data_IF_193388212758
#
_entry.id   IF_193388212758
#
_cell.length_a   1.000
_cell.length_b   1.000
_cell.length_c   1.000
_cell.angle_alpha   90.00
_cell.angle_beta   90.00
_cell.angle_gamma   90.00
#
_symmetry.space_group_name_H-M   'P 1'
#
loop_
_entity.id
_entity.type
_entity.pdbx_description
1 polymer ?
#
# COMPACT_ATOMS: atom_id res chain seq x y z
N UNK A 1 -10.08 8.06 -13.50
CA UNK A 1 -9.47 6.94 -12.32
C UNK A 1 -10.30 5.23 -12.71
N UNK A 2 -9.75 4.49 -12.92
CA UNK A 2 -10.39 3.14 -13.29
C UNK A 2 -10.37 2.35 -11.96
N UNK A 3 -11.71 1.87 -11.95
CA UNK A 3 -12.09 1.03 -10.41
C UNK A 3 -11.94 -0.48 -11.37
N UNK A 4 -11.75 -1.28 -10.55
CA UNK A 4 -11.71 -2.20 -10.33
C UNK A 4 -11.77 -3.54 -9.13
N UNK A 5 -13.06 -3.75 -9.14
CA UNK A 5 -13.64 -4.86 -7.84
C UNK A 5 -13.29 -6.18 -8.18
N UNK A 6 -12.83 -7.43 -7.42
CA UNK A 6 -13.27 -8.93 -7.76
C UNK A 6 -14.56 -9.69 -7.55
N UNK A 7 -14.96 -10.57 -8.20
CA UNK A 7 -15.94 -11.11 -7.92
C UNK A 7 -16.60 -11.29 -6.78
N UNK A 8 -16.05 -11.44 -5.83
CA UNK A 8 -16.47 -10.89 -4.21
C UNK A 8 -16.48 -9.84 -3.72
N UNK A 9 -16.63 -8.47 -4.09
CA UNK A 9 -16.77 -7.57 -4.00
C UNK A 9 -14.91 -7.03 -3.09
N UNK A 10 -14.68 -7.83 -2.93
CA UNK A 10 -13.24 -7.31 -2.23
C UNK A 10 -12.27 -6.46 -3.39
N UNK A 11 -12.10 -4.98 -3.31
CA UNK A 11 -11.42 -4.13 -3.81
C UNK A 11 -11.47 -3.35 -3.11
N UNK A 12 -10.78 -1.65 -3.26
CA UNK A 12 -10.96 -0.64 -2.82
C UNK A 12 -12.02 0.50 -3.62
N UNK A 13 -12.54 0.10 -4.29
CA UNK A 13 -13.64 1.38 -4.86
C UNK A 13 -14.29 2.08 -4.34
N UNK A 14 -14.94 1.23 -3.05
CA UNK A 14 -15.50 2.42 -2.01
C UNK A 14 -14.91 3.53 -1.75
N UNK A 15 -13.68 3.62 -1.69
CA UNK A 15 -12.73 4.95 -1.01
C UNK A 15 -12.41 5.52 -2.04
N UNK A 16 -11.93 4.78 -3.17
CA UNK A 16 -11.75 5.04 -4.87
C UNK A 16 -12.84 5.99 -5.11
N UNK A 17 -14.56 5.70 -5.24
CA UNK A 17 -15.12 6.45 -5.35
C UNK A 17 -15.42 7.72 -4.25
N UNK A 18 -15.45 7.62 -3.09
CA UNK A 18 -14.97 8.67 -2.08
C UNK A 18 -14.42 10.47 -2.57
N UNK A 19 -12.82 9.38 -2.80
CA UNK A 19 -11.84 10.24 -4.05
C UNK A 19 -12.29 10.97 -4.86
N UNK A 20 -12.40 10.00 -6.24
CA UNK A 20 -13.03 10.76 -7.15
C UNK A 20 -14.23 11.79 -7.25
N UNK A 21 -15.52 11.21 -6.51
CA UNK A 21 -16.27 12.27 -5.95
C UNK A 21 -15.51 13.58 -5.47
N UNK A 22 -15.13 13.87 -4.53
CA UNK A 22 -14.23 14.82 -3.52
C UNK A 22 -13.77 15.55 -5.07
N UNK A 23 -12.78 15.17 -5.83
CA UNK A 23 -11.59 15.61 -6.53
C UNK A 23 -12.09 15.74 -8.12
N UNK A 24 -13.82 15.16 -8.19
CA UNK A 24 -14.96 15.69 -9.31
C UNK A 24 -13.56 15.03 -10.50
N UNK A 25 -13.50 13.74 -10.20
CA UNK A 25 -12.26 13.08 -11.37
C UNK A 25 -13.03 11.65 -11.97
N UNK A 26 -13.39 11.96 -13.63
CA UNK A 26 -13.82 10.94 -14.14
C UNK A 26 -13.43 9.34 -13.46
N UNK A 27 -14.55 8.65 -13.64
CA UNK A 27 -14.62 7.38 -12.87
C UNK A 27 -14.74 6.58 -14.15
N UNK A 28 -14.15 5.47 -14.63
CA UNK A 28 -14.53 4.19 -15.44
C UNK A 28 -14.47 2.56 -14.23
N UNK A 29 -15.73 2.67 -14.15
CA UNK A 29 -16.00 1.50 -13.04
C UNK A 29 -16.24 0.30 -13.44
N UNK A 30 -14.77 -0.59 -14.37
CA UNK A 30 -14.96 -1.69 -14.94
C UNK A 30 -15.97 -2.75 -14.57
N UNK A 31 -16.23 -3.27 -12.90
CA UNK A 31 -16.93 -3.94 -12.21
C UNK A 31 -18.60 -3.41 -12.82
N UNK A 32 -18.89 -2.10 -12.72
CA UNK A 32 -20.14 -2.01 -13.45
C UNK A 32 -20.13 -2.83 -15.25
N UNK A 33 -19.32 -1.99 -15.78
CA UNK A 33 -19.05 -1.86 -17.60
C UNK A 33 -19.11 -3.39 -17.54
N UNK A 34 -17.47 -4.03 -17.70
CA UNK A 34 -17.12 -5.02 -18.35
C UNK A 34 -18.26 -6.35 -17.81
N UNK A 35 -18.76 -6.75 -16.25
CA UNK A 35 -19.35 -7.62 -15.90
C UNK A 35 -20.80 -7.68 -16.54
N UNK A 36 -21.18 -6.72 -16.51
CA UNK A 36 -22.73 -6.32 -16.94
C UNK A 36 -22.55 -7.20 -19.07
N UNK A 37 -21.61 -6.49 -19.13
CA UNK A 37 -21.23 -7.34 -20.73
C UNK A 37 -20.90 -9.23 -20.64
N UNK A 38 -20.53 -9.27 -19.53
CA UNK A 38 -20.20 -10.47 -19.26
C UNK A 38 -21.12 -11.30 -18.68
N UNK A 39 -22.23 -10.92 -18.14
CA UNK A 39 -23.59 -11.36 -17.76
C UNK A 39 -24.72 -11.31 -18.44
N UNK A 40 -24.74 -10.45 -19.25
CA UNK A 40 -25.45 -10.25 -20.97
C UNK A 40 -25.09 -11.60 -21.54
N UNK A 41 -23.73 -11.96 -21.61
CA UNK A 41 -23.00 -13.04 -22.88
C UNK A 41 -21.96 -12.42 -23.77
N UNK A 42 -22.26 -10.99 -23.74
CA UNK A 42 -21.25 -10.43 -24.87
C UNK A 42 -19.88 -10.97 -24.85
N UNK A 43 -19.31 -10.94 -23.49
CA UNK A 43 -17.97 -11.97 -23.51
C UNK A 43 -18.29 -12.87 -22.40
N UNK A 44 -17.51 -14.15 -22.40
CA UNK A 44 -17.44 -15.20 -22.19
C UNK A 44 -15.85 -14.62 -21.50
N UNK A 45 -16.42 -15.14 -19.57
CA UNK A 45 -15.34 -14.92 -18.49
C UNK A 45 -13.84 -15.46 -18.85
N UNK A 46 -14.49 -17.23 -19.56
CA UNK A 46 -12.41 -17.16 -19.56
C UNK A 46 -11.92 -16.25 -20.89
N UNK A 47 -12.61 -15.66 -21.87
CA UNK A 47 -12.12 -14.66 -22.99
C UNK A 47 -11.36 -13.61 -21.85
N UNK A 48 -11.85 -13.10 -20.82
CA UNK A 48 -11.78 -12.02 -20.20
C UNK A 48 -10.61 -12.74 -19.41
N UNK A 49 -10.49 -13.15 -18.55
CA UNK A 49 -9.69 -13.16 -17.60
C UNK A 49 -9.41 -14.86 -17.09
N UNK A 50 -8.14 -14.72 -16.45
CA UNK A 50 -6.91 -15.95 -16.78
C UNK A 50 -7.92 -16.76 -15.23
N UNK A 51 -7.30 -18.07 -14.94
CA UNK A 51 -7.95 -18.54 -13.61
C UNK A 51 -7.36 -17.61 -12.18
N UNK A 52 -6.75 -17.35 -12.23
CA UNK A 52 -5.77 -16.15 -11.18
C UNK A 52 -6.56 -14.69 -11.31
N UNK A 53 -7.56 -14.43 -11.99
CA UNK A 53 -8.30 -13.35 -12.39
C UNK A 53 -7.00 -12.27 -12.81
N UNK A 54 -6.00 -12.74 -13.19
CA UNK A 54 -5.38 -11.31 -14.45
C UNK A 54 -6.04 -11.38 -15.92
N UNK A 55 -6.00 -10.76 -16.58
CA UNK A 55 -6.71 -10.51 -17.99
C UNK A 55 -5.77 -11.16 -19.01
N UNK A 56 -6.15 -11.94 -19.47
CA UNK A 56 -6.19 -12.39 -20.54
C UNK A 56 -5.54 -11.23 -22.00
N UNK A 57 -4.73 -12.01 -23.17
CA UNK A 57 -4.52 -10.94 -23.93
C UNK A 57 -5.42 -10.33 -24.31
N UNK A 58 -6.59 -11.38 -24.72
CA UNK A 58 -8.16 -10.93 -25.31
C UNK A 58 -8.91 -9.83 -24.69
N UNK A 59 -8.91 -10.27 -23.35
CA UNK A 59 -9.00 -9.16 -21.77
C UNK A 59 -8.32 -7.62 -22.12
N UNK A 60 -7.11 -7.48 -22.43
CA UNK A 60 -6.71 -6.50 -22.35
C UNK A 60 -6.97 -5.52 -23.94
N UNK A 61 -7.51 -6.48 -24.84
CA UNK A 61 -7.39 -5.60 -25.91
C UNK A 61 -9.23 -4.93 -25.43
N UNK A 62 -10.40 -6.08 -25.05
CA UNK A 62 -11.38 -5.41 -24.84
C UNK A 62 -11.30 -4.29 -23.79
N UNK A 63 -10.55 -3.88 -22.41
CA UNK A 63 -10.27 -3.43 -21.98
C UNK A 63 -9.94 -1.89 -22.28
N UNK A 64 -8.83 -2.10 -23.53
CA UNK A 64 -8.61 -0.96 -24.36
C UNK A 64 -9.52 -0.06 -24.90
N UNK A 65 -10.61 -1.12 -25.41
CA UNK A 65 -11.61 -0.44 -26.04
C UNK A 65 -12.84 0.48 -25.05
N UNK A 66 -12.86 -0.35 -23.66
CA UNK A 66 -13.52 0.32 -22.58
C UNK A 66 -12.85 1.93 -22.25
N UNK A 67 -11.53 1.60 -22.19
CA UNK A 67 -10.41 3.02 -22.04
C UNK A 67 -10.71 4.18 -23.34
N UNK A 68 -10.89 3.39 -24.29
CA UNK A 68 -11.02 4.37 -25.92
C UNK A 68 -12.11 5.20 -25.53
N UNK A 69 -13.73 4.02 -25.47
CA UNK A 69 -14.65 4.89 -25.15
C UNK A 69 -14.74 5.75 -24.30
N UNK A 70 -14.62 5.34 -23.22
CA UNK A 70 -14.54 6.27 -21.63
C UNK A 70 -13.95 7.65 -22.08
N UNK A 71 -12.77 7.47 -22.48
CA UNK A 71 -12.07 8.56 -23.27
C UNK A 71 -13.04 9.70 -24.13
N UNK A 72 -13.15 8.82 -25.30
CA UNK A 72 -14.14 9.66 -25.90
C UNK A 72 -15.31 10.49 -25.55
N UNK A 73 -16.12 9.77 -24.71
CA UNK A 73 -16.93 10.20 -24.34
C UNK A 73 -16.70 11.71 -22.64
N UNK A 74 -15.74 11.32 -22.28
CA UNK A 74 -15.20 12.46 -21.72
C UNK A 74 -14.57 13.86 -22.80
N UNK A 75 -14.06 14.03 -23.40
CA UNK A 75 -13.61 14.74 -24.11
C UNK A 75 -15.13 15.43 -25.22
N UNK A 76 -15.69 14.77 -24.77
CA UNK A 76 -17.11 15.37 -25.75
C UNK A 76 -18.27 15.65 -24.31
N UNK A 77 -18.28 15.46 -23.25
CA UNK A 77 -18.99 15.68 -22.71
C UNK A 77 -18.28 16.48 -21.12
N UNK A 78 -17.21 16.37 -20.89
CA UNK A 78 -16.84 17.36 -19.83
C UNK A 78 -16.88 19.03 -20.47
N UNK A 79 -17.17 19.86 -19.85
CA UNK A 79 -17.05 21.49 -20.30
C UNK A 79 -15.70 21.77 -20.53
N UNK A 80 -15.05 22.92 -20.94
CA UNK A 80 -13.66 23.51 -20.95
C UNK A 80 -13.56 24.52 -20.49
N UNK A 81 -13.88 24.02 -19.13
CA UNK A 81 -13.71 24.72 -17.30
C UNK A 81 -12.46 24.44 -16.46
N UNK A 82 -11.81 25.76 -16.05
CA UNK A 82 -10.54 25.43 -15.53
C UNK A 82 -10.88 24.65 -14.31
N UNK A 83 -10.27 23.40 -14.45
CA UNK A 83 -10.67 22.09 -13.08
C UNK A 83 -9.55 23.00 -11.67
N UNK A 84 -10.45 23.56 -10.59
CA UNK A 84 -10.08 23.63 -9.52
C UNK A 84 -9.66 22.50 -8.06
N UNK A 85 -8.62 22.33 -8.16
CA UNK A 85 -8.44 21.42 -6.80
C UNK A 85 -9.32 21.97 -5.36
N UNK A 86 -9.93 21.02 -5.14
CA UNK A 86 -10.43 21.52 -3.66
C UNK A 86 -8.81 21.54 -2.34
N UNK A 87 -9.29 22.28 -1.90
CA UNK A 87 -8.01 22.90 -0.81
C UNK A 87 -8.13 21.62 0.44
N UNK A 88 -9.49 20.99 0.67
CA UNK A 88 -9.71 20.27 1.82
C UNK A 88 -9.43 18.87 1.02
N UNK A 89 -8.33 17.82 1.99
CA UNK A 89 -8.11 16.39 1.71
C UNK A 89 -9.15 15.73 1.87
N UNK A 90 -9.85 14.71 1.09
CA UNK A 90 -10.87 13.75 1.14
C UNK A 90 -11.57 12.95 2.61
N UNK A 91 -9.81 12.53 2.58
CA UNK A 91 -9.47 12.20 3.98
C UNK A 91 -8.58 13.25 5.02
N UNK A 92 -7.95 12.32 5.86
CA UNK A 92 -7.04 13.15 6.91
C UNK A 92 -5.62 14.13 6.26
N UNK A 93 -5.87 13.50 4.92
CA UNK A 93 -4.52 14.44 3.73
C UNK A 93 -3.29 13.85 4.81
N UNK A 94 -3.24 13.53 5.37
CA UNK A 94 -1.70 12.15 6.42
C UNK A 94 -0.70 11.92 4.86
N UNK A 95 -0.82 11.50 4.04
CA UNK A 95 -0.24 11.28 3.09
C UNK A 95 0.74 12.12 1.83
N UNK A 96 -0.32 13.29 1.78
CA UNK A 96 0.31 14.88 1.31
C UNK A 96 1.73 15.18 1.48
N UNK A 97 2.48 14.76 2.55
CA UNK A 97 3.55 14.87 3.34
C UNK A 97 3.87 13.39 3.90
N UNK A 98 4.80 12.67 2.56
CA UNK A 98 5.35 11.57 2.94
C UNK A 98 6.74 10.81 3.09
N UNK A 99 7.10 10.89 4.31
CA UNK A 99 8.89 10.62 4.04
C UNK A 99 8.92 8.87 3.93
N UNK A 100 10.06 8.44 3.85
CA UNK A 100 10.37 7.17 3.55
C UNK A 100 11.57 7.13 4.64
N UNK A 101 12.14 6.32 5.27
CA UNK A 101 13.29 5.77 5.86
C UNK A 101 13.54 4.59 5.99
N UNK A 102 14.34 4.48 5.05
CA UNK A 102 15.32 2.71 4.40
C UNK A 102 16.47 2.51 5.45
N UNK A 103 16.24 1.57 5.80
CA UNK A 103 16.69 0.86 7.02
C UNK A 103 17.82 -0.27 6.78
N UNK A 104 19.20 0.30 6.36
CA UNK A 104 19.95 -0.54 6.20
C UNK A 104 20.69 -1.51 7.11
N UNK A 105 19.83 -2.95 6.96
CA UNK A 105 20.47 -4.24 8.12
C UNK A 105 22.18 -4.62 7.74
N UNK A 106 22.92 -4.63 8.58
CA UNK A 106 23.85 -5.09 8.71
C UNK A 106 24.23 -6.69 8.52
N UNK A 107 24.98 -7.38 7.64
CA UNK A 107 25.12 -8.73 7.58
C UNK A 107 25.61 -9.60 9.03
N UNK A 108 26.27 -8.73 10.13
CA UNK A 108 26.02 -9.50 11.56
C UNK A 108 24.88 -8.85 12.16
N UNK A 109 23.81 -8.55 11.85
CA UNK A 109 22.67 -8.55 12.87
C UNK A 109 22.13 -9.75 13.40
N UNK A 110 21.90 -9.70 14.83
CA UNK A 110 21.91 -10.99 15.62
C UNK A 110 20.23 -10.57 15.85
N UNK A 111 19.88 -11.44 16.75
CA UNK A 111 18.47 -11.58 17.52
C UNK A 111 18.64 -11.10 18.85
N UNK A 112 17.95 -9.56 19.03
CA UNK A 112 17.69 -8.49 19.92
C UNK A 112 18.45 -7.23 19.08
N UNK A 113 19.09 -7.67 18.11
CA UNK A 113 19.77 -6.16 17.34
C UNK A 113 18.72 -5.08 17.40
N UNK A 114 19.18 -3.79 17.72
CA UNK A 114 18.13 -2.77 17.24
C UNK A 114 18.27 -2.32 15.99
N UNK A 115 17.70 -2.29 15.57
CA UNK A 115 17.00 -2.05 13.75
C UNK A 115 17.17 -0.48 13.65
N UNK A 116 16.49 0.12 14.13
CA UNK A 116 15.56 1.74 14.48
C UNK A 116 15.52 2.28 15.81
N UNK A 117 16.11 3.28 15.78
CA UNK A 117 15.75 3.85 16.87
C UNK A 117 16.12 5.50 17.00
N UNK A 118 15.03 5.95 16.95
CA UNK A 118 14.85 7.66 16.71
C UNK A 118 13.38 8.04 16.85
N UNK A 119 13.27 9.16 17.44
CA UNK A 119 12.28 10.18 17.95
C UNK A 119 11.73 11.07 16.42
N UNK A 120 10.34 10.82 15.81
CA UNK A 120 9.57 10.87 15.10
C UNK A 120 8.36 11.63 14.92
N UNK A 121 7.82 12.78 14.60
CA UNK A 121 6.81 13.28 14.16
C UNK A 121 5.99 12.67 13.13
N UNK A 122 4.72 12.02 13.19
CA UNK A 122 3.71 11.76 12.47
C UNK A 122 2.45 11.41 12.42
N UNK A 123 1.82 11.77 12.06
CA UNK A 123 0.28 11.41 11.30
C UNK A 123 -0.01 9.92 11.24
N UNK A 124 0.50 9.45 10.35
CA UNK A 124 0.71 7.87 9.99
C UNK A 124 1.60 6.73 9.82
N UNK A 125 1.78 5.89 10.55
CA UNK A 125 2.92 5.08 10.37
C UNK A 125 3.09 4.03 9.89
N UNK A 126 3.87 3.59 9.35
CA UNK A 126 3.69 2.58 8.10
C UNK A 126 5.12 1.87 8.07
N UNK A 127 5.64 0.35 7.70
CA UNK A 127 6.14 -0.14 7.71
C UNK A 127 5.90 -1.10 6.13
N UNK A 128 7.13 -1.11 5.76
CA UNK A 128 7.44 -1.74 4.37
C UNK A 128 8.08 -3.02 4.66
N UNK A 129 8.55 -4.48 4.86
CA UNK A 129 9.22 -5.02 4.67
C UNK A 129 8.91 -6.77 3.77
N UNK A 130 10.21 -7.25 3.24
CA UNK A 130 10.05 -8.51 2.27
C UNK A 130 10.14 -9.65 3.47
N UNK A 131 8.99 -10.48 3.04
CA UNK A 131 8.55 -11.92 3.64
C UNK A 131 9.38 -12.99 2.76
N UNK A 132 10.00 -13.89 3.53
CA UNK A 132 10.96 -14.56 2.84
C UNK A 132 9.86 -16.09 3.13
N UNK A 133 10.31 -17.28 1.59
CA UNK A 133 9.39 -18.30 1.47
C UNK A 133 10.44 -19.21 2.16
N UNK A 134 11.61 -19.08 2.64
CA UNK A 134 12.63 -20.07 3.35
C UNK A 134 11.82 -20.59 4.48
N UNK A 135 11.61 -21.30 5.25
CA UNK A 135 11.20 -21.55 6.81
C UNK A 135 12.02 -20.88 7.62
N UNK A 136 12.02 -20.22 8.64
CA UNK A 136 12.75 -19.33 9.49
C UNK A 136 11.49 -18.98 10.42
N UNK A 137 12.22 -18.97 11.51
CA UNK A 137 11.38 -18.45 12.80
C UNK A 137 11.69 -16.52 13.31
N UNK A 138 11.88 -15.93 12.10
CA UNK A 138 12.66 -14.32 12.46
C UNK A 138 11.31 -13.88 12.32
N UNK A 139 11.37 -12.78 13.76
CA UNK A 139 10.58 -11.77 13.87
C UNK A 139 10.99 -10.55 13.72
N UNK A 140 10.39 -9.20 13.85
CA UNK A 140 10.59 -7.78 14.25
C UNK A 140 9.59 -7.73 15.61
N UNK A 141 9.57 -6.75 16.24
CA UNK A 141 9.20 -6.15 17.29
C UNK A 141 9.35 -4.61 17.06
N UNK A 142 8.24 -4.29 17.16
CA UNK A 142 7.66 -2.85 16.87
C UNK A 142 7.61 -2.15 18.26
N UNK A 143 8.19 -0.75 18.66
CA UNK A 143 8.32 0.09 20.09
C UNK A 143 7.55 1.17 19.54
N UNK A 144 6.68 1.30 20.26
CA UNK A 144 6.26 2.93 20.03
C UNK A 144 6.21 3.27 21.57
N UNK A 145 6.85 4.52 22.07
CA UNK A 145 7.01 4.99 23.46
C UNK A 145 7.47 3.71 24.44
N UNK A 146 8.41 2.59 24.11
CA UNK A 146 8.68 1.47 24.76
C UNK A 146 7.14 0.74 24.87
N UNK A 147 6.29 0.76 24.51
CA UNK A 147 5.46 -0.07 24.09
C UNK A 147 5.51 -1.10 23.26
N UNK A 148 5.36 -2.45 23.43
CA UNK A 148 5.40 -3.32 22.34
C UNK A 148 4.04 -2.91 21.36
N UNK A 149 4.00 -2.59 20.42
CA UNK A 149 2.93 -2.39 19.11
C UNK A 149 2.74 -3.44 18.30
N UNK A 150 3.60 -4.27 17.99
CA UNK A 150 3.53 -5.13 17.06
C UNK A 150 5.05 -6.04 17.11
N UNK A 151 4.43 -7.71 16.49
CA UNK A 151 5.58 -8.48 16.57
C UNK A 151 5.27 -9.38 15.07
N UNK A 152 6.24 -9.05 14.01
CA UNK A 152 6.19 -9.41 12.62
C UNK A 152 6.96 -10.71 12.53
N UNK A 153 6.22 -11.71 12.07
CA UNK A 153 7.20 -12.74 11.55
C UNK A 153 8.08 -12.20 9.57
N UNK A 154 8.84 -12.52 9.49
CA UNK A 154 9.44 -12.54 8.35
C UNK A 154 9.54 -13.56 7.39
N UNK A 155 8.91 -14.91 7.69
CA UNK A 155 8.60 -15.73 6.91
C UNK A 155 7.61 -15.62 6.07
N UNK A 156 7.07 -16.09 5.18
CA UNK A 156 5.78 -16.34 4.01
C UNK A 156 5.62 -17.42 4.20
N UNK A 157 4.62 -17.48 4.25
CA UNK A 157 3.63 -19.22 3.66
C UNK A 157 3.54 -19.36 2.39
N UNK A 158 4.08 -18.56 1.32
CA UNK A 158 3.86 -18.63 0.24
C UNK A 158 5.50 -18.92 -0.34
N UNK A 159 5.04 -19.76 -1.78
CA UNK A 159 6.61 -20.20 -1.84
C UNK A 159 7.47 -19.14 -2.71
N UNK A 160 6.92 -17.77 -2.91
CA UNK A 160 7.99 -16.67 -3.57
C UNK A 160 7.74 -15.80 -2.24
N UNK A 161 9.19 -15.02 -2.59
CA UNK A 161 8.94 -13.58 -1.81
C UNK A 161 7.94 -12.83 -1.82
N UNK A 162 7.65 -11.81 -0.19
CA UNK A 162 6.31 -11.21 -0.41
C UNK A 162 6.66 -10.09 0.03
N UNK A 163 6.84 -9.02 -0.84
CA UNK A 163 6.47 -7.49 -0.34
C UNK A 163 5.09 -7.42 0.76
N UNK A 164 5.44 -6.83 1.85
CA UNK A 164 4.59 -6.48 2.75
C UNK A 164 4.64 -4.91 2.78
N UNK A 165 3.40 -4.30 2.45
CA UNK A 165 2.85 -2.84 3.32
C UNK A 165 1.76 -2.68 4.42
N UNK A 166 2.19 -2.23 5.49
CA UNK A 166 2.09 -2.55 6.83
C UNK A 166 1.44 -1.71 7.35
N UNK A 167 0.28 -0.96 7.73
CA UNK A 167 -0.29 -0.16 8.82
C UNK A 167 0.02 -0.07 10.30
N UNK A 168 1.27 0.63 10.84
CA UNK A 168 1.17 0.57 12.32
C UNK A 168 0.68 0.78 13.15
N UNK A 169 0.32 2.40 13.19
CA UNK A 169 0.03 3.50 13.92
C UNK A 169 -0.55 4.45 13.10
N UNK A 170 -1.66 5.23 13.92
CA UNK A 170 -1.97 6.56 12.88
C UNK A 170 -2.84 7.51 14.47
N UNK A 171 -3.00 8.26 13.92
CA UNK A 171 -3.38 9.70 14.90
C UNK A 171 -4.05 10.56 13.81
N UNK A 172 -5.18 11.46 14.30
CA UNK A 172 -5.48 12.66 13.90
C UNK A 172 -5.08 14.07 13.46
N UNK A 173 -4.09 14.18 14.53
CA UNK A 173 -3.37 15.27 14.17
C UNK A 173 -1.64 14.63 14.56
N UNK A 174 -0.55 15.41 13.92
CA UNK A 174 1.21 15.09 13.87
C UNK A 174 1.47 14.55 15.43
N UNK A 175 1.79 13.39 15.67
CA UNK A 175 2.41 13.66 16.85
C UNK A 175 3.38 13.14 17.20
N UNK A 176 4.52 13.43 17.99
CA UNK A 176 5.82 12.95 18.14
C UNK A 176 6.25 12.14 19.22
N UNK A 177 6.80 10.95 18.47
CA UNK A 177 6.80 9.29 18.98
C UNK A 177 8.53 8.75 19.41
N UNK A 178 8.77 7.89 20.28
CA UNK A 178 9.83 7.42 20.03
C UNK A 178 9.66 6.02 19.67
N UNK A 179 9.91 5.63 18.24
CA UNK A 179 9.95 4.58 17.65
C UNK A 179 11.53 3.75 17.48
N UNK A 180 11.23 2.28 17.75
CA UNK A 180 12.37 1.33 18.31
C UNK A 180 11.73 0.08 17.48
N UNK A 181 12.55 -0.18 16.01
CA UNK A 181 12.32 -1.59 15.83
C UNK A 181 13.79 -2.28 16.21
N UNK A 182 13.49 -3.65 16.23
CA UNK A 182 14.32 -4.34 16.74
C UNK A 182 14.21 -5.89 16.40
N UNK A 183 14.93 -6.68 16.21
CA UNK A 183 14.87 -8.16 15.77
C UNK A 183 14.64 -8.71 17.26
N UNK A 184 13.55 -9.84 17.32
CA UNK A 184 12.88 -10.21 18.34
C UNK A 184 14.14 -11.38 19.39
N UNK A 185 14.19 -11.25 20.70
CA UNK A 185 15.08 -11.69 21.39
C UNK A 185 14.27 -13.26 21.93
N UNK A 186 13.41 -14.22 21.76
CA UNK A 186 12.49 -14.68 21.64
C UNK A 186 13.17 -15.91 21.05
N UNK A 187 13.64 -15.67 19.93
CA UNK A 187 13.81 -16.77 18.54
C UNK A 187 15.27 -17.76 18.85
N UNK A 188 15.98 -18.45 18.90
CA UNK A 188 16.76 -19.09 19.31
C UNK A 188 17.64 -19.91 18.04
N UNK A 189 16.70 -20.10 17.12
CA UNK A 189 17.18 -20.65 15.97
C UNK A 189 16.77 -19.85 14.87
N UNK A 190 17.50 -18.54 14.14
CA UNK A 190 17.27 -18.26 12.68
C UNK A 190 18.89 -19.52 11.90
N UNK A 191 18.09 -20.23 11.04
CA UNK A 191 19.04 -20.74 10.40
C UNK A 191 19.13 -19.47 9.15
N UNK A 192 18.28 -17.96 9.06
CA UNK A 192 18.44 -17.35 7.97
C UNK A 192 19.19 -16.13 8.67
N UNK A 193 19.87 -15.31 7.85
CA UNK A 193 20.79 -13.99 8.21
C UNK A 193 19.28 -13.03 7.91
N UNK A 194 19.38 -11.85 8.99
CA UNK A 194 18.83 -10.95 8.74
C UNK A 194 19.22 -9.85 7.48
N UNK A 195 20.48 -10.04 7.04
CA UNK A 195 20.93 -9.42 6.03
C UNK A 195 20.08 -9.55 4.66
N UNK A 196 19.03 -10.19 4.51
CA UNK A 196 18.63 -10.62 3.65
C UNK A 196 16.93 -9.62 3.84
N UNK A 197 16.78 -9.40 4.92
CA UNK A 197 15.57 -8.44 5.14
C UNK A 197 15.61 -6.93 4.65
N UNK A 198 14.82 -6.75 3.60
CA UNK A 198 15.09 -5.29 2.96
C UNK A 198 13.37 -4.68 4.26
N UNK A 199 13.88 -3.51 4.83
CA UNK A 199 13.07 -2.65 5.77
C UNK A 199 12.65 -1.53 5.29
N UNK A 200 11.81 -0.71 5.44
CA UNK A 200 12.08 0.62 4.76
C UNK A 200 10.28 0.97 6.09
N UNK A 201 10.65 2.33 6.28
CA UNK A 201 9.67 3.09 7.56
C UNK A 201 8.88 4.18 6.51
N UNK A 202 7.52 4.51 6.59
CA UNK A 202 7.23 5.07 5.52
C UNK A 202 6.22 6.31 6.72
N UNK A 203 6.61 7.22 7.14
CA UNK A 203 6.09 8.49 7.74
C UNK A 203 5.07 9.55 6.67
N UNK A 204 3.64 9.58 7.32
CA UNK A 204 2.51 10.26 6.49
C UNK A 204 2.19 11.35 7.61
N UNK A 205 2.29 12.82 7.06
CA UNK A 205 2.10 13.74 8.18
C UNK A 205 1.13 14.86 7.13
N UNK A 206 0.41 15.30 8.01
CA UNK A 206 -0.49 16.61 7.13
C UNK A 206 0.79 18.04 7.02
N UNK A 207 1.30 17.75 7.90
CA UNK A 207 2.39 18.87 7.94
C UNK A 207 3.86 18.79 7.29
N UNK A 208 4.11 19.68 6.80
CA UNK A 208 5.61 19.54 6.26
C UNK A 208 6.68 18.71 7.37
N UNK A 209 7.27 17.73 6.75
CA UNK A 209 8.32 17.26 8.06
C UNK A 209 9.65 18.06 8.22
N UNK A 210 10.09 18.34 9.51
CA UNK A 210 11.11 19.64 9.70
C UNK A 210 12.13 18.91 9.14
N UNK A 211 12.96 19.95 8.60
CA UNK A 211 14.48 19.52 8.41
C UNK A 211 15.35 19.02 9.58
N UNK A 212 14.90 19.41 10.35
CA UNK A 212 15.41 18.71 11.55
C UNK A 212 15.50 17.39 12.02
N UNK A 213 14.49 16.86 11.45
CA UNK A 213 13.85 15.25 11.22
C UNK A 213 14.93 14.54 10.04
N UNK A 214 15.96 15.28 9.91
CA UNK A 214 16.99 14.35 9.11
C UNK A 214 17.18 13.01 9.00
N UNK A 215 16.58 12.05 8.07
CA UNK A 215 16.61 10.35 8.17
C UNK A 215 18.33 10.57 7.74
N UNK A 216 18.73 9.90 8.79
CA UNK A 216 20.57 9.51 8.41
C UNK A 216 20.58 8.30 8.15
#
# INVERSE_FOLDING_TARGET
>A
LILSCSKKGLGYAGHQKFLALHYNLPVLDLSLALQDDIQAGKYREIDVYNEDRTFTSKGHEILGDYFTRFIEMIVHVLPDESYELPEKPCFLGSLEHFRQHKISISPRTREGSILFDEKLTYNMFFLQYQMDPEPNNASLEIYIDKKLVRDLGVHSILSAQKNVELFIDGHPEPERHHIQIRTSRQQRRVNWTYATLHLELGLGSQQPFSTSDKAR
#
